data_IF_300222174236
#
_entry.id   IF_300222174236
#
_cell.length_a   1.000
_cell.length_b   1.000
_cell.length_c   1.000
_cell.angle_alpha   90.00
_cell.angle_beta   90.00
_cell.angle_gamma   90.00
#
_symmetry.space_group_name_H-M   'P 1'
#
loop_
_entity.id
_entity.type
_entity.pdbx_description
1 polymer ?
#
# COMPACT_ATOMS: atom_id res chain seq x y z
N UNK A 1 45.32 -7.12 -19.74
CA UNK A 1 45.41 -6.11 -18.81
C UNK A 1 43.81 -6.42 -18.33
N UNK A 2 43.41 -6.96 -18.07
CA UNK A 2 41.94 -7.26 -17.30
C UNK A 2 41.53 -6.15 -16.20
N UNK A 3 40.67 -5.51 -16.39
CA UNK A 3 40.20 -4.71 -15.11
C UNK A 3 38.98 -5.36 -15.09
N UNK A 4 39.56 -5.97 -13.46
CA UNK A 4 38.35 -6.19 -12.49
C UNK A 4 37.91 -5.03 -11.77
N UNK A 5 36.74 -4.66 -12.91
CA UNK A 5 35.89 -3.58 -12.27
C UNK A 5 35.29 -4.23 -10.64
N UNK A 6 35.57 -4.28 -9.62
CA UNK A 6 34.42 -4.42 -8.54
C UNK A 6 33.95 -3.60 -8.64
N UNK A 7 32.25 -4.07 -8.70
CA UNK A 7 31.37 -2.79 -8.57
C UNK A 7 31.05 -2.52 -7.31
N UNK A 8 31.82 -2.90 -6.15
CA UNK A 8 31.25 -2.40 -4.86
C UNK A 8 31.96 -1.32 -4.67
N UNK A 9 32.07 -0.24 -5.17
CA UNK A 9 32.81 1.18 -4.48
C UNK A 9 31.68 2.36 -5.20
N UNK A 10 30.87 2.11 -5.70
CA UNK A 10 29.48 2.94 -6.22
C UNK A 10 28.43 2.82 -5.33
N UNK A 11 28.19 2.73 -3.88
CA UNK A 11 26.95 2.50 -3.49
C UNK A 11 26.76 3.48 -2.51
N UNK A 12 25.77 4.45 -2.69
CA UNK A 12 25.33 5.33 -2.00
C UNK A 12 24.61 4.57 -0.73
N UNK A 13 25.06 4.97 0.90
CA UNK A 13 24.28 4.00 1.99
C UNK A 13 22.72 3.06 1.82
N UNK A 14 22.87 1.79 2.15
CA UNK A 14 21.61 1.56 1.94
C UNK A 14 20.91 1.22 0.53
N UNK A 15 21.46 1.50 -0.41
CA UNK A 15 21.50 1.01 -1.64
C UNK A 15 22.15 0.03 -2.17
N UNK A 16 23.18 -0.31 -1.76
CA UNK A 16 24.60 -1.47 -2.38
C UNK A 16 23.34 -2.46 -1.68
N UNK A 17 23.85 -3.43 -3.38
CA UNK A 17 22.91 -4.80 -2.85
C UNK A 17 24.32 -5.82 -3.26
N UNK A 18 24.29 -6.61 -2.20
CA UNK A 18 25.68 -7.96 -2.28
C UNK A 18 25.20 -9.19 -2.69
N UNK A 19 24.98 -9.80 -3.72
CA UNK A 19 24.25 -11.02 -4.15
C UNK A 19 25.67 -12.09 -4.29
N UNK A 20 25.75 -13.26 -3.65
CA UNK A 20 27.31 -14.13 -4.27
C UNK A 20 26.66 -15.17 -4.72
N UNK A 21 27.21 -15.48 -6.05
CA UNK A 21 26.60 -16.91 -6.56
C UNK A 21 27.70 -17.76 -6.66
N UNK A 22 27.58 -18.84 -5.62
CA UNK A 22 28.29 -19.94 -5.31
C UNK A 22 28.14 -21.08 -6.11
N UNK A 23 29.42 -21.74 -6.34
CA UNK A 23 29.50 -22.60 -7.33
C UNK A 23 28.48 -24.10 -7.18
N UNK A 24 28.38 -23.99 -5.28
CA UNK A 24 27.13 -25.42 -5.44
C UNK A 24 25.21 -24.69 -5.50
N UNK A 25 25.27 -23.33 -5.99
CA UNK A 25 24.11 -23.62 -6.24
C UNK A 25 24.42 -23.23 -8.05
N UNK A 26 25.13 -23.37 -8.87
CA UNK A 26 25.13 -23.76 -9.91
C UNK A 26 24.82 -25.30 -10.72
N UNK A 27 24.14 -25.29 -11.89
CA UNK A 27 23.64 -26.78 -12.27
C UNK A 27 23.42 -26.18 -13.82
N UNK A 28 24.10 -27.41 -14.21
CA UNK A 28 24.61 -27.22 -15.89
C UNK A 28 23.11 -27.87 -16.45
N UNK A 29 22.59 -27.96 -17.46
CA UNK A 29 21.62 -28.12 -17.99
C UNK A 29 20.26 -28.83 -17.26
N UNK A 30 20.48 -27.54 -16.58
CA UNK A 30 18.68 -27.10 -15.90
C UNK A 30 18.47 -25.71 -16.12
N UNK A 31 17.77 -25.19 -15.55
CA UNK A 31 16.57 -24.21 -16.58
C UNK A 31 15.77 -23.90 -15.15
N UNK A 32 15.25 -22.84 -14.54
CA UNK A 32 14.46 -22.25 -13.48
C UNK A 32 13.20 -21.74 -14.40
N UNK A 33 12.28 -22.00 -14.50
CA UNK A 33 10.88 -22.10 -15.39
C UNK A 33 9.95 -20.92 -14.63
N UNK A 34 9.09 -20.39 -15.23
CA UNK A 34 7.68 -19.39 -14.57
C UNK A 34 8.30 -18.36 -13.90
N UNK A 35 9.58 -18.11 -13.47
CA UNK A 35 10.07 -16.58 -12.97
C UNK A 35 10.93 -16.16 -13.33
N UNK A 36 11.18 -16.22 -14.96
CA UNK A 36 12.10 -14.71 -15.20
C UNK A 36 10.95 -14.17 -15.50
N UNK A 37 11.87 -12.56 -15.16
CA UNK A 37 11.50 -11.33 -15.11
C UNK A 37 11.96 -10.65 -16.12
N UNK A 38 13.39 -11.00 -16.95
CA UNK A 38 13.65 -10.48 -18.08
C UNK A 38 14.43 -11.37 -18.91
N UNK A 39 14.52 -11.55 -19.93
CA UNK A 39 16.00 -11.75 -21.24
C UNK A 39 16.43 -11.01 -21.37
N UNK A 40 17.61 -11.01 -21.52
CA UNK A 40 18.81 -10.16 -22.20
C UNK A 40 19.51 -10.96 -23.10
N UNK A 41 20.01 -10.61 -24.27
CA UNK A 41 21.15 -11.56 -25.15
C UNK A 41 22.11 -10.49 -24.99
N UNK A 42 23.64 -11.49 -24.45
CA UNK A 42 24.75 -10.68 -24.38
C UNK A 42 25.95 -11.54 -24.69
N UNK A 43 26.79 -10.87 -25.45
CA UNK A 43 27.91 -11.29 -26.18
C UNK A 43 28.87 -11.64 -25.44
N UNK A 44 29.11 -11.83 -23.81
CA UNK A 44 29.57 -12.61 -22.28
C UNK A 44 29.09 -13.13 -21.80
N UNK A 45 29.44 -14.42 -21.21
CA UNK A 45 28.32 -15.35 -20.51
C UNK A 45 28.29 -14.46 -18.66
N UNK A 46 29.45 -14.02 -18.64
CA UNK A 46 29.83 -13.68 -17.23
C UNK A 46 29.04 -12.48 -17.03
N UNK A 47 28.68 -11.70 -17.69
CA UNK A 47 27.26 -10.44 -17.91
C UNK A 47 26.05 -10.76 -17.27
N UNK A 48 25.88 -12.00 -17.05
CA UNK A 48 24.34 -12.08 -16.72
C UNK A 48 24.32 -12.76 -15.45
N UNK A 49 25.29 -12.38 -14.51
CA UNK A 49 25.15 -12.20 -12.98
C UNK A 49 25.30 -10.75 -13.00
N UNK A 50 26.24 -10.12 -13.24
CA UNK A 50 26.32 -9.00 -13.03
C UNK A 50 24.82 -8.43 -13.97
N UNK A 51 23.74 -8.34 -14.71
CA UNK A 51 22.98 -7.49 -14.93
C UNK A 51 22.27 -7.99 -13.54
N UNK A 52 22.05 -9.60 -13.40
CA UNK A 52 21.12 -10.07 -12.38
C UNK A 52 21.55 -9.13 -10.98
N UNK A 53 22.82 -8.66 -10.76
CA UNK A 53 23.25 -7.89 -9.72
C UNK A 53 22.00 -6.42 -9.28
N UNK A 54 22.29 -5.81 -10.73
CA UNK A 54 21.88 -4.87 -11.14
C UNK A 54 20.30 -4.87 -10.95
N UNK A 55 19.38 -5.71 -11.69
CA UNK A 55 18.08 -5.94 -11.20
C UNK A 55 17.68 -6.30 -9.88
N UNK A 56 17.03 -5.07 -9.14
CA UNK A 56 16.26 -5.70 -7.88
C UNK A 56 16.25 -6.57 -7.48
N UNK A 57 15.33 -7.29 -8.12
CA UNK A 57 14.28 -8.81 -8.15
C UNK A 57 15.20 -9.63 -8.39
N UNK A 58 16.04 -9.56 -9.30
CA UNK A 58 16.73 -10.87 -9.52
C UNK A 58 17.36 -11.54 -8.42
N UNK A 59 17.90 -12.98 -8.27
CA UNK A 59 18.36 -13.47 -7.49
C UNK A 59 18.67 -14.85 -7.79
N UNK A 60 18.37 -15.19 -9.34
CA UNK A 60 19.15 -16.35 -9.95
C UNK A 60 19.32 -16.16 -11.38
N UNK A 61 19.98 -16.98 -12.09
CA UNK A 61 19.78 -16.28 -13.75
C UNK A 61 19.81 -17.94 -14.10
N UNK A 62 19.41 -18.00 -15.69
CA UNK A 62 19.53 -19.36 -16.66
C UNK A 62 20.10 -18.24 -17.65
N UNK A 63 21.66 -19.06 -17.95
CA UNK A 63 22.19 -18.76 -19.10
C UNK A 63 22.11 -19.97 -20.14
N UNK A 64 21.40 -19.58 -21.28
CA UNK A 64 21.52 -20.37 -22.45
C UNK A 64 22.93 -20.23 -23.30
N UNK A 65 23.59 -21.56 -23.16
CA UNK A 65 25.04 -21.55 -23.54
C UNK A 65 25.25 -22.00 -25.10
N UNK A 66 24.60 -22.39 -25.40
CA UNK A 66 24.30 -22.76 -27.19
C UNK A 66 24.49 -21.41 -27.81
N UNK A 67 25.66 -20.39 -28.20
CA UNK A 67 25.59 -19.50 -28.87
C UNK A 67 25.22 -19.98 -30.49
N UNK A 68 25.18 -19.06 -30.94
CA UNK A 68 24.65 -18.58 -32.62
C UNK A 68 25.45 -18.64 -33.77
N UNK A 69 27.00 -18.92 -32.74
CA UNK A 69 28.06 -19.37 -33.43
C UNK A 69 28.31 -17.79 -34.16
N UNK A 70 27.94 -16.67 -33.06
CA UNK A 70 28.32 -15.28 -33.12
C UNK A 70 28.97 -15.17 -31.98
N UNK A 71 28.97 -15.98 -30.83
CA UNK A 71 29.43 -15.70 -29.31
C UNK A 71 28.23 -14.86 -28.55
N UNK A 72 27.18 -14.96 -29.59
CA UNK A 72 25.79 -14.49 -28.70
C UNK A 72 25.21 -15.09 -27.53
N UNK A 73 24.54 -15.04 -25.75
CA UNK A 73 24.27 -15.75 -25.35
C UNK A 73 23.10 -15.34 -24.44
N UNK A 74 21.72 -16.15 -24.30
CA UNK A 74 20.56 -15.62 -23.62
C UNK A 74 20.80 -15.48 -22.45
N UNK A 75 20.20 -14.89 -21.55
CA UNK A 75 20.50 -14.60 -20.07
C UNK A 75 18.85 -14.12 -19.64
N UNK A 76 18.52 -15.14 -19.09
CA UNK A 76 17.46 -14.91 -17.83
C UNK A 76 17.78 -14.44 -16.71
N UNK A 77 17.19 -13.46 -16.17
CA UNK A 77 16.49 -12.98 -14.84
C UNK A 77 15.65 -13.73 -13.85
N UNK A 78 15.90 -14.12 -13.27
CA UNK A 78 14.58 -14.90 -12.60
C UNK A 78 14.82 -13.85 -10.76
N UNK A 79 13.13 -13.82 -10.48
CA UNK A 79 12.63 -13.36 -9.08
C UNK A 79 12.59 -14.49 -7.96
N UNK A 80 13.41 -15.85 -8.42
CA UNK A 80 13.35 -16.65 -7.39
C UNK A 80 14.58 -17.21 -7.15
N UNK A 81 14.60 -18.10 -6.48
CA UNK A 81 15.94 -19.32 -6.30
C UNK A 81 15.29 -20.43 -6.77
N UNK A 82 15.62 -21.68 -6.98
CA UNK A 82 15.18 -22.89 -6.85
C UNK A 82 14.48 -23.70 -5.56
N UNK A 83 15.20 -23.01 -4.54
CA UNK A 83 15.31 -23.59 -2.84
C UNK A 83 13.49 -22.78 -2.81
N UNK A 84 12.46 -23.80 -2.38
CA UNK A 84 11.32 -23.73 -2.40
C UNK A 84 10.57 -23.60 -3.59
N UNK A 85 11.37 -23.75 -4.41
CA UNK A 85 10.65 -24.13 -6.09
C UNK A 85 11.32 -25.57 -7.18
N UNK A 86 11.58 -26.15 -6.49
CA UNK A 86 12.22 -27.47 -7.26
C UNK A 86 11.92 -27.98 -7.75
N UNK A 87 10.70 -27.90 -7.95
CA UNK A 87 9.70 -28.56 -9.17
C UNK A 87 9.90 -27.65 -11.24
N UNK A 88 10.11 -26.62 -10.39
CA UNK A 88 10.26 -25.57 -11.19
C UNK A 88 11.85 -25.43 -11.76
N UNK A 89 13.18 -26.21 -11.02
CA UNK A 89 13.90 -26.46 -11.82
C UNK A 89 13.80 -27.38 -12.67
N UNK A 90 13.97 -27.16 -13.81
CA UNK A 90 14.00 -28.05 -15.27
C UNK A 90 15.18 -28.89 -15.60
N UNK A 91 15.24 -29.91 -16.46
CA UNK A 91 16.06 -30.51 -16.42
C UNK A 91 15.79 -30.00 -17.96
N UNK A 92 17.06 -29.13 -18.77
CA UNK A 92 17.01 -28.58 -19.81
C UNK A 92 18.35 -28.49 -20.47
N UNK A 93 19.17 -29.08 -21.61
CA UNK A 93 20.21 -29.23 -22.28
C UNK A 93 20.57 -27.91 -23.02
N UNK A 94 21.72 -27.95 -22.79
CA UNK A 94 21.93 -26.06 -23.13
C UNK A 94 21.84 -24.68 -22.16
N UNK A 95 20.98 -25.15 -20.86
CA UNK A 95 21.08 -23.91 -20.24
C UNK A 95 21.69 -24.44 -19.31
N UNK A 96 22.78 -23.36 -18.57
CA UNK A 96 23.07 -23.28 -17.08
C UNK A 96 22.80 -22.52 -16.13
N UNK A 97 22.01 -22.88 -14.52
CA UNK A 97 21.08 -22.48 -13.41
C UNK A 97 21.93 -21.40 -12.72
N UNK A 98 22.29 -20.45 -12.65
CA UNK A 98 23.06 -20.09 -10.86
C UNK A 98 22.01 -19.55 -10.41
N UNK A 99 22.06 -19.88 -9.16
CA UNK A 99 21.38 -18.64 -7.58
C UNK A 99 22.39 -18.09 -7.04
N UNK A 100 22.04 -17.02 -6.48
CA UNK A 100 22.68 -16.41 -5.64
C UNK A 100 22.47 -16.95 -4.13
N UNK A 101 22.78 -16.79 -2.94
CA UNK A 101 22.49 -16.93 -1.63
C UNK A 101 21.49 -15.89 -1.69
N UNK A 102 20.22 -16.42 -0.80
CA UNK A 102 19.03 -15.23 -0.88
C UNK A 102 18.49 -16.06 0.25
N UNK A 103 18.44 -14.21 1.40
CA UNK A 103 17.42 -14.20 2.66
C UNK A 103 16.36 -14.39 2.48
N UNK A 104 15.71 -14.20 1.30
CA UNK A 104 14.06 -14.29 1.28
C UNK A 104 13.72 -15.62 1.06
N UNK A 105 13.86 -16.96 0.84
CA UNK A 105 13.73 -17.94 0.50
C UNK A 105 12.34 -17.98 1.91
N UNK A 106 12.80 -17.90 3.02
CA UNK A 106 11.96 -18.20 4.11
C UNK A 106 11.45 -16.54 4.04
N UNK A 107 11.09 -15.79 4.04
CA UNK A 107 10.24 -14.67 3.75
C UNK A 107 9.95 -14.03 4.80
N UNK A 108 11.16 -13.44 5.37
CA UNK A 108 10.98 -12.70 6.44
C UNK A 108 9.84 -11.35 6.43
N UNK A 109 9.62 -10.83 5.49
CA UNK A 109 8.83 -9.60 5.26
C UNK A 109 7.18 -9.79 5.61
N UNK A 110 6.12 -9.42 6.24
CA UNK A 110 5.01 -9.49 6.87
C UNK A 110 4.07 -8.50 5.94
N UNK A 111 2.68 -8.86 5.76
CA UNK A 111 1.82 -7.93 5.29
C UNK A 111 1.88 -7.56 3.97
N UNK A 112 2.01 -8.84 3.08
CA UNK A 112 2.47 -9.24 1.63
C UNK A 112 3.26 -8.06 0.95
N UNK A 113 4.25 -7.89 2.13
CA UNK A 113 5.74 -6.93 1.49
C UNK A 113 7.05 -7.85 0.63
N UNK A 114 6.89 -7.45 -0.35
CA UNK A 114 8.12 -7.48 -1.46
C UNK A 114 9.40 -8.20 -0.70
N UNK A 115 10.14 -9.19 -0.75
CA UNK A 115 10.97 -9.37 0.10
C UNK A 115 12.64 -9.02 -1.09
N UNK A 116 13.67 -8.15 -1.25
CA UNK A 116 14.75 -8.21 -2.07
C UNK A 116 15.95 -8.74 -1.29
N UNK A 117 16.36 -9.50 -1.92
CA UNK A 117 17.80 -10.23 -1.52
C UNK A 117 18.82 -9.05 -1.74
N UNK A 118 19.85 -9.05 -0.71
CA UNK A 118 21.49 -8.72 -1.33
C UNK A 118 21.54 -7.32 -0.04
N UNK A 119 20.43 -6.91 0.24
CA UNK A 119 20.43 -5.72 0.60
C UNK A 119 20.70 -4.97 2.18
N UNK A 120 21.28 -4.56 2.71
CA UNK A 120 21.26 -4.66 4.17
C UNK A 120 22.38 -5.23 4.72
N UNK A 121 23.15 -4.91 6.14
CA UNK A 121 23.46 -5.90 6.21
C UNK A 121 22.93 -6.96 6.87
N UNK A 122 21.81 -7.73 6.69
CA UNK A 122 21.18 -8.66 7.19
C UNK A 122 20.93 -9.32 5.75
N UNK A 123 21.25 -8.88 4.79
CA UNK A 123 21.19 -9.57 3.61
C UNK A 123 19.89 -9.42 2.52
N UNK A 124 18.75 -9.07 3.15
CA UNK A 124 17.89 -8.46 2.43
C UNK A 124 16.83 -7.12 3.35
N UNK A 125 16.24 -6.51 2.03
CA UNK A 125 15.36 -5.32 2.22
C UNK A 125 13.60 -6.07 2.33
N UNK A 126 12.77 -5.57 2.87
CA UNK A 126 11.33 -5.59 2.47
C UNK A 126 10.43 -4.35 1.99
N UNK A 127 9.69 -4.44 0.49
CA UNK A 127 9.28 -3.07 0.14
C UNK A 127 8.04 -3.42 0.82
N UNK A 128 7.55 -2.72 1.56
CA UNK A 128 6.37 -2.34 2.11
C UNK A 128 5.30 -2.10 1.56
N UNK A 129 4.23 -3.25 1.15
CA UNK A 129 2.86 -2.21 0.89
C UNK A 129 2.17 -1.10 1.24
N UNK A 130 1.22 -0.52 0.53
CA UNK A 130 0.72 0.55 1.40
C UNK A 130 0.35 0.18 2.65
N UNK A 131 0.48 1.32 3.31
CA UNK A 131 -0.51 0.85 5.23
C UNK A 131 0.54 0.60 5.94
N UNK A 132 1.73 -0.25 5.82
CA UNK A 132 2.74 -0.92 6.86
C UNK A 132 4.35 0.12 6.33
N UNK A 133 4.15 -0.12 7.36
CA UNK A 133 5.86 0.42 7.83
C UNK A 133 6.54 -1.02 8.91
N UNK A 134 7.92 -0.47 9.14
CA UNK A 134 9.36 -0.92 9.87
C UNK A 134 9.84 -1.77 8.83
N UNK A 135 11.38 -2.55 9.62
CA UNK A 135 11.92 -3.10 8.43
C UNK A 135 11.78 -4.63 8.15
N UNK A 136 10.76 -5.10 8.55
CA UNK A 136 10.10 -6.20 7.61
C UNK A 136 8.83 -6.09 7.62
N UNK A 137 7.88 -4.54 7.38
CA UNK A 137 6.54 -4.44 7.44
C UNK A 137 5.58 -4.77 8.33
N UNK A 138 6.15 -5.02 9.61
CA UNK A 138 5.27 -5.50 10.75
C UNK A 138 4.32 -3.81 11.70
N UNK A 139 4.51 -3.55 10.91
CA UNK A 139 4.30 -1.89 11.31
C UNK A 139 2.80 -1.24 10.69
N UNK A 140 1.86 -1.05 11.39
CA UNK A 140 0.30 -0.52 10.64
C UNK A 140 0.60 0.67 10.62
N UNK A 141 0.03 1.67 9.94
CA UNK A 141 0.22 3.18 9.43
C UNK A 141 -0.96 3.84 10.26
N UNK A 142 -0.94 4.08 11.62
CA UNK A 142 -2.08 4.74 11.55
C UNK A 142 -2.38 6.29 10.96
N UNK A 143 -3.25 6.16 9.84
CA UNK A 143 -2.99 7.24 9.07
C UNK A 143 -4.07 8.55 9.55
N UNK A 144 -4.99 8.22 10.48
CA UNK A 144 -5.57 8.86 11.52
C UNK A 144 -4.89 9.50 12.34
N UNK A 145 -3.70 9.35 12.81
CA UNK A 145 -3.05 10.30 14.43
C UNK A 145 -2.15 10.73 13.38
N UNK A 146 -1.76 10.25 11.93
CA UNK A 146 -0.57 11.10 11.19
C UNK A 146 -1.30 12.16 10.23
N UNK A 147 -2.77 12.12 10.45
CA UNK A 147 -3.13 13.27 9.76
C UNK A 147 -2.74 12.95 8.13
N UNK A 148 -2.50 11.94 7.36
CA UNK A 148 -2.46 11.27 6.10
C UNK A 148 -3.84 10.66 5.23
N UNK A 149 -4.56 10.96 5.77
CA UNK A 149 -6.06 10.46 5.65
C UNK A 149 -6.96 11.45 4.89
N UNK A 150 -7.68 11.00 3.80
CA UNK A 150 -8.61 11.76 3.32
C UNK A 150 -9.89 11.83 3.41
N UNK A 151 -10.13 12.07 4.61
CA UNK A 151 -11.78 11.80 5.71
C UNK A 151 -12.18 13.21 5.38
N UNK A 152 -13.42 13.69 4.91
CA UNK A 152 -13.88 14.65 5.09
C UNK A 152 -13.65 15.61 6.35
N UNK A 153 -13.73 16.86 6.73
CA UNK A 153 -13.67 17.37 7.84
C UNK A 153 -14.57 16.83 8.76
N UNK A 154 -15.93 16.79 8.36
CA UNK A 154 -17.69 16.34 8.59
C UNK A 154 -17.04 14.72 8.88
N UNK A 155 -16.18 14.12 8.66
CA UNK A 155 -15.76 12.41 8.93
C UNK A 155 -15.69 12.84 10.45
N UNK A 156 -15.52 11.18 10.51
CA UNK A 156 -14.92 10.22 11.71
C UNK A 156 -13.43 9.19 10.96
N UNK A 157 -12.17 9.88 11.10
CA UNK A 157 -11.36 8.64 10.51
C UNK A 157 -11.27 7.27 11.96
N UNK A 158 -11.33 6.07 11.27
CA UNK A 158 -10.97 4.91 12.07
C UNK A 158 -10.23 3.80 10.96
N UNK A 159 -8.79 3.68 12.22
CA UNK A 159 -7.31 3.61 11.54
C UNK A 159 -7.93 1.49 11.80
N UNK A 160 -7.70 1.39 10.84
CA UNK A 160 -7.84 -0.56 10.83
C UNK A 160 -6.43 -0.94 9.90
N UNK A 161 -6.16 -2.13 9.82
CA UNK A 161 -5.03 -2.94 9.30
C UNK A 161 -4.57 -2.68 7.82
N UNK A 162 -3.69 -2.14 7.99
CA UNK A 162 -3.16 -1.60 6.65
C UNK A 162 -3.87 -0.53 5.88
N UNK A 163 -5.16 0.42 6.24
CA UNK A 163 -6.20 1.40 6.20
C UNK A 163 -6.82 1.74 6.92
N UNK A 164 -7.60 3.10 6.08
CA UNK A 164 -8.40 3.80 7.54
C UNK A 164 -9.75 3.87 6.75
N UNK A 165 -10.66 3.86 7.40
CA UNK A 165 -12.36 4.51 6.86
C UNK A 165 -12.62 5.04 7.68
N UNK A 166 -13.35 5.97 6.57
CA UNK A 166 -14.14 7.41 6.52
C UNK A 166 -15.80 7.02 7.02
N UNK A 167 -16.40 7.53 8.15
CA UNK A 167 -17.77 7.49 8.56
C UNK A 167 -17.99 9.03 8.83
N UNK A 168 -18.73 9.89 8.19
CA UNK A 168 -19.73 10.76 8.13
C UNK A 168 -20.22 11.19 9.67
N UNK A 169 -19.88 12.19 10.44
CA UNK A 169 -20.55 12.63 11.40
C UNK A 169 -22.00 12.50 11.18
N UNK A 170 -22.85 12.76 12.83
CA UNK A 170 -23.73 12.51 12.83
C UNK A 170 -24.39 14.43 12.01
N UNK A 171 -25.24 13.92 11.48
CA UNK A 171 -26.45 15.30 10.65
C UNK A 171 -25.30 15.41 9.33
N UNK A 172 -24.62 14.31 9.10
CA UNK A 172 -24.50 14.48 7.69
C UNK A 172 -24.06 12.86 6.88
N UNK A 173 -24.44 12.95 5.57
CA UNK A 173 -24.99 11.63 4.71
C UNK A 173 -23.38 11.79 3.75
N UNK A 174 -23.51 10.71 3.15
CA UNK A 174 -22.16 10.90 2.39
C UNK A 174 -20.90 9.27 2.31
N UNK A 175 -19.89 9.03 1.97
CA UNK A 175 -18.89 8.45 1.88
C UNK A 175 -17.87 8.39 2.91
N UNK A 176 -18.06 8.83 3.94
CA UNK A 176 -17.12 9.40 4.80
C UNK A 176 -16.06 10.52 4.41
N UNK A 177 -15.61 10.16 2.93
CA UNK A 177 -14.49 11.17 2.08
C UNK A 177 -15.37 12.59 1.27
N UNK A 178 -16.42 12.83 1.45
CA UNK A 178 -17.60 13.73 0.92
C UNK A 178 -18.62 13.28 2.17
N UNK A 179 -18.72 14.57 2.79
CA UNK A 179 -19.84 14.39 3.73
C UNK A 179 -20.57 16.01 3.66
N UNK A 180 -22.07 16.03 3.41
CA UNK A 180 -23.14 16.86 2.83
C UNK A 180 -23.78 16.70 4.42
N UNK A 181 -24.51 17.90 4.79
CA UNK A 181 -25.23 18.00 5.87
C UNK A 181 -26.53 17.60 5.11
N UNK A 182 -27.26 16.85 6.29
CA UNK A 182 -28.56 16.49 6.32
C UNK A 182 -29.57 17.74 6.86
N UNK A 183 -30.23 17.87 5.79
CA UNK A 183 -31.19 19.53 5.66
C UNK A 183 -32.26 18.61 6.66
N UNK A 184 -32.48 18.68 7.81
CA UNK A 184 -33.51 17.89 8.66
C UNK A 184 -35.09 18.29 8.68
N UNK A 185 -35.40 19.54 8.39
CA UNK A 185 -35.85 20.35 7.46
C UNK A 185 -36.73 19.77 6.81
N UNK A 186 -36.30 20.06 5.61
CA UNK A 186 -36.88 19.58 4.38
C UNK A 186 -36.67 18.14 3.98
N UNK A 187 -35.97 17.13 5.29
CA UNK A 187 -36.50 15.65 5.22
C UNK A 187 -37.65 15.09 6.32
N UNK A 188 -38.12 16.06 6.85
CA UNK A 188 -39.16 15.91 8.00
C UNK A 188 -38.83 14.84 9.19
N UNK A 189 -36.93 15.13 9.13
CA UNK A 189 -36.48 14.14 10.39
C UNK A 189 -36.04 15.20 11.41
N UNK A 190 -37.02 16.38 11.47
CA UNK A 190 -36.86 16.89 13.04
C UNK A 190 -37.90 16.70 13.77
N UNK A 191 -37.72 17.14 15.23
CA UNK A 191 -38.60 17.16 16.24
C UNK A 191 -38.96 18.64 16.56
N UNK A 192 -39.18 19.47 15.87
CA UNK A 192 -39.66 20.63 15.79
C UNK A 192 -41.25 20.82 16.26
N UNK A 193 -41.93 21.20 17.75
CA UNK A 193 -43.44 21.37 17.54
C UNK A 193 -44.07 21.93 16.54
N UNK A 194 -45.40 21.76 16.19
CA UNK A 194 -45.88 22.21 15.29
C UNK A 194 -46.28 23.76 14.89
N UNK A 195 -46.30 24.34 16.10
CA UNK A 195 -46.12 25.66 15.99
C UNK A 195 -44.75 26.44 16.52
N UNK A 196 -43.57 25.50 15.38
CA UNK A 196 -42.38 25.82 15.86
C UNK A 196 -41.87 26.04 14.53
N UNK A 197 -40.99 27.32 13.78
CA UNK A 197 -40.36 26.93 12.26
C UNK A 197 -39.05 26.46 12.46
N UNK A 198 -38.86 25.22 11.58
CA UNK A 198 -37.43 24.74 11.48
C UNK A 198 -36.09 25.41 10.66
N UNK A 199 -34.94 25.07 11.07
CA UNK A 199 -34.08 26.27 10.73
C UNK A 199 -33.04 25.36 10.42
N UNK A 200 -32.70 24.82 9.57
CA UNK A 200 -31.45 23.74 8.89
C UNK A 200 -30.20 24.82 9.50
N UNK A 201 -29.18 23.63 10.22
CA UNK A 201 -28.03 24.41 10.60
C UNK A 201 -26.83 23.35 10.01
N UNK A 202 -25.61 23.62 9.96
CA UNK A 202 -24.70 22.55 9.47
C UNK A 202 -24.68 21.10 10.44
N UNK A 203 -24.83 20.60 10.54
CA UNK A 203 -25.22 18.94 10.86
C UNK A 203 -25.91 19.10 12.24
N UNK A 204 -26.95 19.43 12.19
CA UNK A 204 -28.14 19.56 12.95
C UNK A 204 -29.11 20.69 12.29
N UNK A 205 -30.21 21.21 13.42
CA UNK A 205 -31.52 22.15 12.88
C UNK A 205 -31.85 22.70 14.27
N UNK A 206 -32.46 23.98 14.09
CA UNK A 206 -32.98 24.83 15.03
C UNK A 206 -34.44 24.61 15.10
N UNK A 207 -35.08 25.15 16.39
CA UNK A 207 -36.66 24.67 16.34
C UNK A 207 -37.34 26.41 16.78
N UNK A 208 -37.85 27.37 16.57
CA UNK A 208 -38.21 28.27 17.00
C UNK A 208 -39.33 28.43 16.97
N UNK A 209 -39.91 28.72 18.46
CA UNK A 209 -41.82 29.07 18.23
C UNK A 209 -42.36 30.18 17.22
N UNK A 210 -43.18 29.84 16.45
CA UNK A 210 -43.99 30.66 15.16
C UNK A 210 -44.26 31.79 16.56
N UNK A 211 -44.13 33.23 15.72
CA UNK A 211 -45.22 33.98 16.11
C UNK A 211 -46.39 33.86 17.14
N UNK A 212 -46.86 34.89 18.55
CA UNK A 212 -47.90 34.30 19.58
C UNK A 212 -47.14 32.96 20.15
N UNK A 213 -46.24 32.17 20.20
CA UNK A 213 -46.67 31.08 20.27
C UNK A 213 -44.38 31.35 21.29
N UNK A 214 -44.44 30.63 22.60
CA UNK A 214 -42.99 30.86 23.52
C UNK A 214 -43.26 29.38 24.01
N UNK A 215 -41.39 28.78 24.13
CA UNK A 215 -41.02 28.06 24.24
C UNK A 215 -39.70 27.02 23.92
N UNK A 216 -39.58 26.21 24.10
CA UNK A 216 -38.78 25.60 23.34
C UNK A 216 -38.00 25.30 22.56
N UNK A 217 -39.11 25.70 20.86
CA UNK A 217 -39.39 25.13 19.74
C UNK A 217 -39.80 23.65 19.42
N UNK A 218 -39.66 22.98 20.58
CA UNK A 218 -39.98 21.69 20.63
C UNK A 218 -41.46 21.33 21.24
N UNK A 219 -41.84 22.15 22.12
CA UNK A 219 -43.23 22.70 23.11
C UNK A 219 -43.38 24.29 22.93
N UNK A 220 -44.15 24.73 21.76
CA UNK A 220 -44.57 26.19 21.92
C UNK A 220 -46.01 25.90 22.40
N UNK A 221 -46.36 27.03 23.32
CA UNK A 221 -47.40 27.50 23.69
C UNK A 221 -47.74 28.99 23.83
N UNK A 222 -49.22 29.04 23.32
CA UNK A 222 -49.80 30.28 22.97
C UNK A 222 -49.07 31.31 24.05
N UNK A 223 -49.00 32.09 23.89
CA UNK A 223 -48.57 33.46 24.96
C UNK A 223 -50.16 33.58 25.20
N UNK A 224 -50.10 34.33 26.54
CA UNK A 224 -50.92 34.60 27.61
C UNK A 224 -51.39 36.58 26.88
N UNK A 225 -52.03 36.74 25.94
CA UNK A 225 -52.22 38.27 25.81
C UNK A 225 -53.26 38.35 27.28
N UNK A 226 -52.10 39.85 27.84
CA UNK A 226 -52.82 40.22 28.65
C UNK A 226 -53.78 41.34 27.81
N UNK A 227 -55.19 41.05 27.61
CA UNK A 227 -55.45 41.81 27.70
C UNK A 227 -55.59 43.34 28.87
N UNK A 228 -55.34 44.03 28.29
CA UNK A 228 -55.62 45.25 29.12
C UNK A 228 -57.30 45.54 29.93
N UNK A 229 -57.57 45.44 31.41
CA UNK A 229 -59.05 45.59 31.33
C UNK A 229 -58.44 46.91 31.93
N UNK A 230 -58.85 47.51 30.73
CA UNK A 230 -59.66 48.90 31.20
C UNK A 230 -60.93 48.74 31.56
N UNK A 231 -61.08 48.75 33.14
CA UNK A 231 -62.14 49.15 33.67
C UNK A 231 -62.32 50.85 34.25
N UNK A 232 -62.85 51.17 34.13
CA UNK A 232 -63.20 52.68 34.41
C UNK A 232 -62.98 52.83 36.11
#
# INVERSE_FOLDING_TARGET
>A
MYYNFHFKDVCIADQCRNLEFGPEKAFDGKRLINHTIRTVEITNSGFCENLCYMEPDCVSINLYTWGDGNGNYQCELNNATHEGHEEKLIDQEMYSYHAAESNCVQNPCKNNATCQSGFTKKGYRCLCTAGFEGPICQRDINECVRGIHKCSSDAFCNNTKGSYNCTCKNGFTGNGRECKDIDECVGGLHSCGFDAYCHNTKGSYNCTCKPEFTGSGRECKRGSTCEEIHDM
#
